data_IF_714878165146
#
_entry.id   IF_714878165146
#
_cell.length_a   1.000
_cell.length_b   1.000
_cell.length_c   1.000
_cell.angle_alpha   90.00
_cell.angle_beta   90.00
_cell.angle_gamma   90.00
#
_symmetry.space_group_name_H-M   'P 1'
#
loop_
_entity.id
_entity.type
_entity.pdbx_description
1 polymer ?
#
# COMPACT_ATOMS: atom_id res chain seq x y z
N UNK A 1 28.74 -13.59 6.27
CA UNK A 1 29.49 -12.78 5.69
C UNK A 1 28.54 -13.14 4.00
N UNK A 2 27.03 -13.08 3.41
CA UNK A 2 26.70 -12.87 2.79
C UNK A 2 25.44 -12.39 2.93
N UNK A 3 25.11 -11.04 3.32
CA UNK A 3 24.06 -10.17 3.42
C UNK A 3 23.95 -8.67 2.90
N UNK A 4 25.12 -8.47 1.78
CA UNK A 4 25.34 -7.43 0.69
C UNK A 4 25.00 -7.22 -0.37
N UNK A 5 24.16 -8.18 -1.11
CA UNK A 5 23.61 -8.30 -2.75
C UNK A 5 21.99 -8.39 -2.79
N UNK A 6 21.44 -8.56 -1.39
CA UNK A 6 20.22 -8.76 -1.74
C UNK A 6 19.58 -7.36 -1.33
N UNK A 7 19.79 -6.36 -1.06
CA UNK A 7 18.95 -5.03 -0.79
C UNK A 7 19.12 -3.82 -1.91
N UNK A 8 19.94 -4.04 -2.39
CA UNK A 8 19.24 -3.15 -4.34
C UNK A 8 18.94 -3.33 -5.31
N UNK A 9 17.99 -4.10 -5.34
CA UNK A 9 17.36 -4.77 -6.59
C UNK A 9 15.78 -3.69 -6.63
N UNK A 10 15.22 -3.56 -4.96
CA UNK A 10 14.03 -2.60 -4.97
C UNK A 10 13.88 -1.61 -3.98
N UNK A 11 12.70 -0.87 -4.03
CA UNK A 11 12.96 -0.04 -3.37
C UNK A 11 12.48 -0.23 -1.68
N UNK A 12 12.61 1.24 -0.31
CA UNK A 12 12.67 0.56 0.29
C UNK A 12 10.97 0.56 0.96
N UNK A 13 10.61 -0.66 1.43
CA UNK A 13 8.58 -0.40 1.48
C UNK A 13 8.41 -0.88 2.78
N UNK A 14 7.54 0.68 3.47
CA UNK A 14 7.21 0.84 4.45
C UNK A 14 5.49 0.05 4.58
N UNK A 15 5.29 -0.79 4.95
CA UNK A 15 3.68 -1.28 4.89
C UNK A 15 3.15 0.06 5.96
N UNK A 16 1.74 0.45 5.83
CA UNK A 16 1.36 1.25 7.14
C UNK A 16 0.17 1.40 6.70
N UNK A 17 -0.56 1.08 7.91
CA UNK A 17 -2.03 0.97 8.21
C UNK A 17 -2.38 1.52 9.35
N UNK A 18 -3.78 1.17 9.61
CA UNK A 18 -4.47 1.25 11.03
C UNK A 18 -5.56 0.86 11.19
N UNK A 19 -6.05 0.05 12.22
CA UNK A 19 -6.57 -1.25 12.47
C UNK A 19 -7.40 -0.81 13.78
N UNK A 20 -8.55 -1.38 14.01
CA UNK A 20 -8.81 -1.75 15.46
C UNK A 20 -8.39 -2.74 16.55
N UNK A 21 -8.44 -2.72 17.57
CA UNK A 21 -7.90 -4.02 18.60
C UNK A 21 -8.24 -4.81 18.56
N UNK A 22 -9.19 -5.23 17.60
CA UNK A 22 -9.71 -6.89 17.17
C UNK A 22 -9.20 -7.05 15.58
N UNK A 23 -8.28 -6.14 15.13
CA UNK A 23 -7.23 -6.38 13.75
C UNK A 23 -8.02 -5.84 12.74
N UNK A 24 -9.59 -5.26 12.69
CA UNK A 24 -10.22 -4.64 11.65
C UNK A 24 -9.58 -3.39 11.18
N UNK A 25 -9.33 -3.11 9.82
CA UNK A 25 -9.13 -1.90 9.02
C UNK A 25 -10.12 -1.90 8.51
N UNK A 26 -11.54 -2.29 8.18
CA UNK A 26 -12.62 -1.56 8.21
C UNK A 26 -13.97 -2.04 8.36
N UNK A 27 -14.83 -1.55 8.47
CA UNK A 27 -16.00 -2.33 9.27
C UNK A 27 -17.18 -3.37 7.92
N UNK A 28 -17.59 -4.35 8.07
CA UNK A 28 -18.35 -4.65 6.77
C UNK A 28 -19.11 -3.99 5.87
N UNK A 29 -19.93 -2.83 6.40
CA UNK A 29 -19.96 -1.68 4.88
C UNK A 29 -19.42 -0.72 4.71
N UNK A 30 -17.90 -1.00 5.17
CA UNK A 30 -17.05 -0.57 4.55
C UNK A 30 -16.52 1.10 5.15
N UNK A 31 -16.70 1.08 6.36
CA UNK A 31 -16.11 2.47 6.61
C UNK A 31 -14.46 1.91 6.96
N UNK A 32 -13.53 2.71 7.14
CA UNK A 32 -12.27 2.66 7.35
C UNK A 32 -11.84 3.74 7.80
N UNK A 33 -12.58 4.94 8.41
CA UNK A 33 -12.38 5.56 9.20
C UNK A 33 -11.80 5.82 10.84
N UNK A 34 -10.91 5.16 11.03
CA UNK A 34 -10.74 4.27 12.14
C UNK A 34 -9.30 4.93 13.30
N UNK A 35 -8.42 5.87 12.70
CA UNK A 35 -7.20 6.52 13.42
C UNK A 35 -8.39 7.84 13.64
N UNK A 36 -7.22 8.24 14.48
CA UNK A 36 -7.29 9.81 15.33
C UNK A 36 -6.47 10.30 14.79
N UNK A 37 -7.10 12.03 14.47
CA UNK A 37 -6.53 12.90 13.68
C UNK A 37 -4.61 13.17 13.71
N UNK A 38 -4.27 13.02 14.90
CA UNK A 38 -2.63 12.87 15.24
C UNK A 38 -2.16 12.12 14.27
N UNK A 39 -2.81 10.57 14.36
CA UNK A 39 -2.05 9.59 13.61
C UNK A 39 -2.35 10.13 11.64
N UNK A 40 -3.74 10.14 11.49
CA UNK A 40 -3.80 10.92 10.17
C UNK A 40 -2.57 12.40 10.01
N UNK A 41 -2.07 13.51 10.83
CA UNK A 41 -1.13 14.19 10.83
C UNK A 41 0.23 13.28 10.37
N UNK A 42 0.17 12.15 11.25
CA UNK A 42 1.38 11.36 11.24
C UNK A 42 1.44 10.52 9.54
N UNK A 43 0.56 10.22 9.44
CA UNK A 43 0.87 9.92 8.03
C UNK A 43 0.84 10.25 6.89
N UNK A 44 0.04 11.75 6.78
CA UNK A 44 0.59 12.99 5.68
C UNK A 44 2.16 13.31 5.96
N UNK A 45 2.69 13.28 7.16
CA UNK A 45 4.19 13.89 7.39
C UNK A 45 4.97 12.53 6.88
N UNK A 46 4.67 11.13 6.78
CA UNK A 46 5.43 9.95 6.12
C UNK A 46 5.10 9.85 4.91
N UNK A 47 3.56 10.29 4.03
CA UNK A 47 3.49 10.76 2.68
C UNK A 47 4.69 11.43 2.16
N UNK A 48 4.78 12.60 2.74
CA UNK A 48 5.08 13.54 2.26
C UNK A 48 7.54 13.59 2.50
N UNK A 49 7.61 11.94 2.73
CA UNK A 49 8.80 11.75 3.13
C UNK A 49 9.21 10.55 2.05
N UNK A 50 8.69 10.13 1.10
CA UNK A 50 8.43 8.95 0.60
C UNK A 50 8.58 9.47 -1.02
N UNK A 51 9.21 8.84 -1.68
CA UNK A 51 8.99 8.87 -3.22
C UNK A 51 7.65 8.48 -3.84
N UNK A 52 6.93 7.62 -3.54
CA UNK A 52 5.70 6.76 -3.61
C UNK A 52 4.86 6.33 -2.79
N UNK A 53 2.77 6.48 -3.05
CA UNK A 53 2.32 5.50 -2.26
C UNK A 53 1.59 4.70 -2.93
N UNK A 54 1.86 3.33 -2.57
CA UNK A 54 1.14 2.20 -3.33
C UNK A 54 -0.15 1.68 -2.62
N UNK A 55 -1.16 1.61 -3.63
CA UNK A 55 -2.42 0.52 -2.99
C UNK A 55 -2.86 -0.36 -3.95
N UNK A 56 -3.45 -1.61 -3.55
CA UNK A 56 -4.58 -1.96 -4.73
C UNK A 56 -5.53 -1.73 -5.20
N UNK A 57 -6.07 -2.21 -6.60
CA UNK A 57 -7.24 -1.62 -6.98
C UNK A 57 -8.19 -1.16 -6.14
N UNK A 58 -8.72 -2.37 -5.48
CA UNK A 58 -9.96 -2.57 -4.40
C UNK A 58 -9.67 -1.32 -3.39
N UNK A 59 -8.93 -0.92 -2.46
CA UNK A 59 -8.61 0.32 -2.42
C UNK A 59 -9.36 1.58 -2.98
N UNK A 60 -8.94 1.57 -4.40
CA UNK A 60 -9.20 2.76 -5.61
C UNK A 60 -10.92 3.05 -5.44
N UNK A 61 -11.47 1.31 -5.56
CA UNK A 61 -12.73 0.92 -6.09
C UNK A 61 -13.45 1.58 -4.72
N UNK A 62 -13.37 0.95 -3.80
CA UNK A 62 -14.01 1.50 -2.63
C UNK A 62 -13.77 3.02 -1.95
N UNK A 63 -12.74 3.23 -2.06
CA UNK A 63 -12.42 4.49 -0.92
C UNK A 63 -12.36 5.81 -1.85
N UNK A 64 -11.83 5.10 -3.09
CA UNK A 64 -11.58 6.50 -4.49
C UNK A 64 -10.60 7.79 -3.56
N UNK A 65 -9.45 7.21 -3.27
CA UNK A 65 -8.54 8.10 -2.11
C UNK A 65 -7.87 9.00 -2.96
N UNK A 66 -7.60 10.23 -2.98
CA UNK A 66 -6.82 11.18 -3.36
C UNK A 66 -5.31 11.22 -3.21
N UNK A 67 -4.71 9.99 -2.24
CA UNK A 67 -3.42 9.71 -2.09
C UNK A 67 -2.50 10.90 -2.40
N UNK A 68 -2.67 12.13 -1.52
CA UNK A 68 -2.20 13.53 -1.29
C UNK A 68 -1.63 13.73 0.12
N UNK A 69 -0.77 14.47 0.14
CA UNK A 69 -0.55 15.18 1.33
C UNK A 69 -1.25 16.36 1.77
N UNK A 70 -1.80 16.28 2.91
CA UNK A 70 -3.15 17.40 3.34
C UNK A 70 -2.78 18.60 4.20
N UNK A 71 -2.18 17.05 5.62
CA UNK A 71 -2.05 17.56 6.94
C UNK A 71 -0.29 17.94 7.66
N UNK A 72 0.70 18.09 6.25
CA UNK A 72 2.08 18.14 6.34
C UNK A 72 2.50 19.30 5.35
N UNK A 73 3.92 20.02 5.19
CA UNK A 73 4.61 20.28 4.28
C UNK A 73 5.14 19.28 3.75
N UNK A 74 4.94 19.45 2.39
CA UNK A 74 6.22 18.53 1.49
C UNK A 74 5.14 18.60 -0.17
N UNK A 75 5.63 17.66 -0.61
CA UNK A 75 5.03 17.18 -2.23
C UNK A 75 4.52 16.13 -2.33
N UNK A 76 3.25 16.17 -3.38
CA UNK A 76 2.85 15.05 -3.11
C UNK A 76 3.98 13.87 -3.70
N UNK A 77 3.07 12.43 -3.07
CA UNK A 77 4.49 11.54 -3.54
C UNK A 77 3.78 11.34 -4.91
N UNK A 78 4.52 10.28 -5.56
CA UNK A 78 3.76 9.14 -6.77
C UNK A 78 3.15 8.37 -6.40
N UNK A 79 1.79 7.95 -7.30
CA UNK A 79 0.65 7.11 -6.56
C UNK A 79 1.34 6.45 -7.55
N UNK A 80 0.87 4.66 -6.97
CA UNK A 80 1.54 3.77 -7.33
C UNK A 80 -0.09 2.80 -7.48
N UNK A 81 -0.61 2.54 -8.48
CA UNK A 81 -1.54 1.17 -8.24
C UNK A 81 -1.90 0.27 -8.97
N UNK A 82 -1.75 -1.03 -8.39
CA UNK A 82 -1.92 -2.43 -8.55
C UNK A 82 -2.75 -3.07 -8.78
N UNK A 83 -3.19 -3.31 -10.55
CA UNK A 83 -4.67 -3.50 -11.26
C UNK A 83 -4.15 -3.95 -11.72
N UNK A 84 -4.41 -5.68 -11.98
CA UNK A 84 -3.63 -6.33 -13.35
C UNK A 84 -4.49 -6.41 -14.46
N UNK A 85 -6.13 -5.89 -14.39
CA UNK A 85 -7.08 -6.03 -15.12
C UNK A 85 -7.46 -4.42 -15.67
N UNK A 86 -6.71 -3.49 -15.37
CA UNK A 86 -7.15 -1.97 -15.19
C UNK A 86 -8.89 -2.02 -14.96
N UNK A 87 -9.08 -2.01 -13.74
CA UNK A 87 -10.57 -1.84 -13.55
C UNK A 87 -10.55 -0.41 -13.01
N UNK A 88 -9.55 0.56 -12.94
CA UNK A 88 -9.63 1.42 -12.14
C UNK A 88 -10.97 2.06 -13.56
N UNK A 89 -11.78 3.16 -12.72
CA UNK A 89 -12.59 3.89 -13.68
C UNK A 89 -11.74 5.61 -13.89
N UNK A 90 -11.95 5.65 -15.18
CA UNK A 90 -11.27 6.83 -15.30
C UNK A 90 -11.37 8.33 -14.76
N UNK A 91 -13.15 7.94 -13.71
CA UNK A 91 -13.66 9.10 -13.22
C UNK A 91 -12.79 9.45 -11.73
N UNK A 92 -11.96 8.01 -11.69
CA UNK A 92 -11.11 7.76 -10.01
C UNK A 92 -10.11 9.23 -9.63
N UNK A 93 -10.23 9.88 -9.00
CA UNK A 93 -9.52 10.49 -8.22
C UNK A 93 -8.02 10.61 -8.52
N UNK A 94 -7.70 9.55 -8.52
CA UNK A 94 -6.04 9.27 -8.28
C UNK A 94 -5.50 9.34 -10.37
N UNK A 95 -6.57 9.20 -11.16
CA UNK A 95 -6.74 9.71 -12.56
C UNK A 95 -6.43 11.01 -13.26
N UNK A 96 -7.67 11.62 -12.11
CA UNK A 96 -8.42 13.23 -12.79
C UNK A 96 -7.85 13.58 -12.11
N UNK A 97 -6.73 14.19 -10.86
CA UNK A 97 -5.88 15.03 -10.46
C UNK A 97 -4.72 15.13 -10.82
N UNK A 98 -4.15 16.27 -11.55
CA UNK A 98 -3.19 16.79 -12.12
C UNK A 98 -1.86 16.70 -11.56
N UNK A 99 -2.24 17.18 -9.94
CA UNK A 99 -1.20 17.77 -9.03
C UNK A 99 -0.46 16.43 -8.82
N UNK A 100 0.35 15.40 -9.24
CA UNK A 100 1.33 14.15 -8.98
C UNK A 100 1.16 13.16 -10.40
N UNK A 101 1.97 12.45 -10.26
CA UNK A 101 2.01 11.52 -11.51
C UNK A 101 1.48 9.96 -10.86
N UNK A 102 0.35 9.56 -11.66
CA UNK A 102 0.58 8.38 -11.61
C UNK A 102 0.64 7.31 -12.03
N UNK A 103 0.97 6.44 -11.76
CA UNK A 103 1.40 4.73 -12.04
C UNK A 103 0.52 3.98 -11.73
N UNK A 104 -0.23 3.26 -12.97
CA UNK A 104 -0.79 2.15 -12.95
C UNK A 104 -0.17 0.81 -13.83
N UNK A 105 0.37 0.13 -12.49
CA UNK A 105 0.69 -1.06 -12.87
C UNK A 105 -0.24 -2.64 -12.81
N UNK A 106 -0.01 -2.53 -14.71
CA UNK A 106 -1.09 -4.05 -14.83
C UNK A 106 -0.16 -5.46 -15.49
N UNK A 107 -1.11 -6.43 -15.63
CA UNK A 107 -0.74 -8.29 -16.26
C UNK A 107 -0.96 -7.56 -17.76
N UNK A 108 -0.49 -8.79 -18.52
CA UNK A 108 -0.94 -8.83 -19.98
C UNK A 108 -2.36 -8.57 -20.26
N UNK A 109 -3.17 -9.21 -19.34
CA UNK A 109 -4.85 -9.68 -19.49
C UNK A 109 -5.38 -8.07 -18.99
N UNK A 110 -4.61 -6.66 -18.62
CA UNK A 110 -5.50 -5.72 -18.84
C UNK A 110 -5.89 -5.13 -21.12
N UNK A 111 -7.43 -5.38 -20.51
CA UNK A 111 -7.96 -4.54 -21.94
C UNK A 111 -6.98 -3.12 -22.77
N UNK A 112 -6.50 -3.54 -24.23
CA UNK A 112 -5.57 -2.23 -24.44
C UNK A 112 -6.35 -1.01 -24.62
N UNK A 113 -7.53 -1.55 -24.92
CA UNK A 113 -8.56 -0.03 -25.34
C UNK A 113 -8.65 0.89 -24.20
N UNK A 114 -8.77 0.26 -22.67
CA UNK A 114 -8.73 0.47 -21.71
C UNK A 114 -7.51 1.66 -21.29
N UNK A 115 -6.33 0.59 -21.81
CA UNK A 115 -5.07 0.89 -21.33
C UNK A 115 -4.41 2.55 -22.67
N UNK A 116 -5.18 2.47 -23.44
CA UNK A 116 -5.23 3.80 -24.72
C UNK A 116 -5.73 5.03 -23.95
N UNK A 117 -7.12 4.69 -23.51
CA UNK A 117 -8.03 5.78 -22.58
C UNK A 117 -6.88 6.58 -21.20
N UNK A 118 -6.70 5.18 -20.68
CA UNK A 118 -5.88 6.01 -19.27
C UNK A 118 -4.59 6.38 -18.98
N UNK A 119 -3.66 5.99 -20.58
CA UNK A 119 -2.94 7.13 -21.09
C UNK A 119 -3.17 8.61 -21.50
N UNK A 120 -4.13 8.59 -22.04
CA UNK A 120 -5.04 9.91 -22.38
C UNK A 120 -5.32 10.34 -21.75
N UNK A 121 -5.52 9.99 -20.60
CA UNK A 121 -5.48 10.71 -18.90
C UNK A 121 -4.41 10.92 -18.80
N UNK A 122 -3.05 10.50 -19.00
CA UNK A 122 -1.60 10.73 -18.37
C UNK A 122 -1.20 9.99 -17.42
N UNK A 123 -1.65 8.71 -17.07
CA UNK A 123 -1.58 7.52 -16.56
C UNK A 123 -0.44 7.11 -16.72
N UNK A 124 0.86 7.02 -16.29
CA UNK A 124 1.91 5.63 -16.94
C UNK A 124 1.35 4.82 -16.27
N UNK A 125 1.47 3.74 -17.42
CA UNK A 125 0.99 2.30 -17.67
C UNK A 125 2.42 1.40 -17.56
N UNK A 126 2.55 0.62 -16.36
CA UNK A 126 3.86 -0.65 -16.21
C UNK A 126 3.18 -1.57 -16.01
N UNK A 127 3.64 -2.48 -17.56
CA UNK A 127 2.79 -4.05 -17.90
C UNK A 127 3.97 -4.47 -17.32
N UNK A 128 3.38 -5.87 -16.52
CA UNK A 128 4.10 -6.55 -15.60
C UNK A 128 3.39 -7.87 -15.16
N UNK A 129 4.08 -9.55 -15.72
CA UNK A 129 3.49 -10.46 -15.38
C UNK A 129 1.97 -10.85 -16.59
N UNK A 130 2.08 -11.75 -16.42
CA UNK A 130 1.07 -12.52 -17.35
C UNK A 130 -0.66 -12.03 -16.93
N UNK A 131 -0.90 -13.16 -16.34
CA UNK A 131 -2.03 -13.17 -15.66
C UNK A 131 -2.24 -12.29 -14.11
N UNK A 132 -1.59 -11.81 -13.36
CA UNK A 132 -1.13 -10.59 -12.36
C UNK A 132 -0.55 -9.76 -12.16
N UNK A 133 -0.25 -8.70 -11.79
CA UNK A 133 0.86 -8.20 -11.49
C UNK A 133 2.23 -9.10 -10.78
N UNK A 134 3.37 -8.85 -11.55
CA UNK A 134 4.32 -9.92 -11.02
C UNK A 134 4.89 -8.32 -10.17
N UNK A 135 5.03 -8.68 -8.53
CA UNK A 135 5.32 -7.62 -8.31
C UNK A 135 7.05 -7.50 -7.89
N UNK A 136 7.62 -8.92 -8.08
CA UNK A 136 9.22 -8.48 -7.88
C UNK A 136 9.66 -7.88 -9.24
N UNK A 137 8.88 -8.08 -10.16
CA UNK A 137 9.47 -7.44 -11.94
C UNK A 137 9.36 -6.10 -11.51
N UNK A 138 7.86 -5.62 -10.59
CA UNK A 138 7.49 -4.18 -10.84
C UNK A 138 7.96 -3.57 -9.77
N UNK A 139 8.72 -4.09 -8.61
CA UNK A 139 9.61 -3.58 -7.58
C UNK A 139 10.88 -3.25 -8.07
N UNK A 140 11.57 -3.97 -9.19
CA UNK A 140 12.63 -3.60 -9.95
C UNK A 140 12.13 -2.38 -11.00
N UNK A 141 11.36 -2.43 -11.65
CA UNK A 141 11.42 -1.45 -12.60
C UNK A 141 11.21 -0.17 -11.52
N UNK A 142 10.54 0.12 -11.00
CA UNK A 142 10.42 1.08 -9.56
C UNK A 142 11.59 1.72 -9.51
N UNK A 143 12.44 0.70 -8.79
CA UNK A 143 13.87 1.45 -8.43
C UNK A 143 14.93 1.87 -9.83
N UNK A 144 14.67 0.80 -10.90
CA UNK A 144 14.95 1.59 -12.66
C UNK A 144 14.31 3.19 -12.35
N UNK A 145 13.38 3.41 -12.24
CA UNK A 145 12.70 4.65 -12.30
C UNK A 145 13.13 6.17 -11.09
N UNK A 146 13.70 5.26 -10.44
CA UNK A 146 14.63 6.45 -9.26
C UNK A 146 13.53 6.46 -7.99
N UNK A 147 12.74 5.21 -8.16
CA UNK A 147 12.07 5.33 -6.97
C UNK A 147 12.46 4.44 -5.68
N UNK A 148 12.90 4.95 -4.63
CA UNK A 148 13.57 4.49 -3.39
C UNK A 148 12.84 4.26 -2.48
N UNK A 149 12.09 5.11 -1.99
CA UNK A 149 10.88 4.42 -0.97
C UNK A 149 9.28 4.54 -1.28
N UNK A 150 8.52 3.63 -1.05
CA UNK A 150 7.53 3.06 -1.29
C UNK A 150 6.59 3.06 0.29
N UNK A 151 5.44 3.72 0.45
CA UNK A 151 4.45 3.72 0.93
C UNK A 151 3.58 2.97 0.71
N UNK A 152 3.04 1.38 1.43
CA UNK A 152 2.15 0.93 0.88
C UNK A 152 1.26 1.46 2.03
N UNK A 153 -0.09 1.59 1.37
CA UNK A 153 -1.26 1.89 2.12
C UNK A 153 -2.39 1.05 2.15
N UNK A 154 -1.93 -0.44 1.78
CA UNK A 154 -3.45 -1.36 1.54
C UNK A 154 -3.35 -1.57 0.33
N UNK A 155 -5.14 -2.45 0.12
CA UNK A 155 -5.83 -3.47 0.37
C UNK A 155 -5.03 -4.84 1.21
N UNK A 156 -5.87 -5.18 1.73
CA UNK A 156 -4.90 -6.68 2.45
C UNK A 156 -5.00 -7.39 1.96
N UNK A 157 -5.35 -7.77 0.74
CA UNK A 157 -4.60 -9.03 -0.44
C UNK A 157 -3.58 -8.27 -1.24
N UNK A 158 -3.13 -7.51 -1.47
CA UNK A 158 -1.71 -6.51 -2.10
C UNK A 158 -1.04 -6.66 -1.12
N UNK A 159 -1.47 -5.95 0.18
CA UNK A 159 -0.06 -6.59 1.25
C UNK A 159 -0.21 -7.75 1.68
N UNK A 160 -0.84 -8.94 1.78
CA UNK A 160 -0.50 -10.26 2.11
C UNK A 160 0.23 -11.04 0.92
N UNK A 161 0.05 -10.23 -0.34
CA UNK A 161 1.04 -10.61 -1.35
C UNK A 161 2.59 -9.96 -1.82
N UNK A 162 2.58 -9.13 -1.42
CA UNK A 162 3.64 -8.33 -0.63
C UNK A 162 4.61 -8.82 0.79
N UNK A 163 3.98 -9.14 1.63
CA UNK A 163 4.50 -9.97 2.78
C UNK A 163 5.09 -10.99 2.42
N UNK A 164 3.98 -12.29 1.42
CA UNK A 164 4.36 -13.46 0.63
C UNK A 164 6.03 -13.21 0.17
N UNK A 165 5.99 -12.47 -0.65
CA UNK A 165 7.50 -12.45 -1.67
C UNK A 165 8.26 -11.67 -1.18
N UNK A 166 7.99 -11.10 0.19
CA UNK A 166 9.17 -10.74 0.69
C UNK A 166 9.73 -9.39 0.50
N UNK A 167 8.65 -8.60 0.59
CA UNK A 167 8.74 -7.01 -0.60
C UNK A 167 8.78 -5.82 0.39
N UNK A 168 8.50 -6.20 2.14
CA UNK A 168 8.13 -5.37 2.80
C UNK A 168 9.23 -5.27 3.73
N UNK A 169 9.89 -4.24 4.13
CA UNK A 169 10.91 -3.97 4.91
C UNK A 169 10.32 -3.84 6.15
N UNK A 170 9.36 -2.81 6.60
CA UNK A 170 9.15 -2.07 7.86
C UNK A 170 7.53 -2.18 7.72
N UNK A 171 6.91 -2.22 9.04
CA UNK A 171 6.04 -2.23 9.56
C UNK A 171 5.35 -0.92 10.83
N UNK A 172 4.01 -0.10 10.54
CA UNK A 172 3.72 0.70 10.66
C UNK A 172 2.53 0.48 10.93
N UNK A 173 1.59 0.25 12.32
CA UNK A 173 0.32 -0.55 12.57
C UNK A 173 -0.03 0.68 13.67
N UNK A 174 -0.97 1.38 13.11
CA UNK A 174 -1.90 2.18 14.62
C UNK A 174 -3.01 1.59 14.95
N UNK A 175 -2.75 1.21 16.17
CA UNK A 175 -4.30 0.64 16.81
C UNK A 175 -5.06 1.72 17.07
N UNK A 176 -5.95 1.58 16.81
CA UNK A 176 -7.13 2.51 17.67
C UNK A 176 -8.08 1.71 18.37
N UNK A 177 -8.48 2.69 20.02
CA UNK A 177 -9.23 2.07 21.12
C UNK A 177 -10.30 1.47 20.74
N UNK A 178 -10.55 1.02 20.13
CA UNK A 178 -11.78 0.52 19.63
C UNK A 178 -12.05 -0.94 18.81
N UNK A 179 -13.35 -1.87 19.04
CA UNK A 179 -13.89 -2.80 18.76
C UNK A 179 -14.89 -2.94 17.96
N UNK A 180 -14.63 -3.87 16.70
CA UNK A 180 -15.50 -3.41 15.58
C UNK A 180 -15.98 -4.79 15.04
N UNK A 181 -15.38 -6.02 15.20
CA UNK A 181 -15.49 -7.62 15.14
C UNK A 181 -16.34 -7.62 13.95
N UNK A 182 -16.85 -8.63 13.41
CA UNK A 182 -17.66 -9.01 12.32
C UNK A 182 -16.81 -10.23 11.62
N UNK A 183 -17.90 -11.34 11.20
CA UNK A 183 -16.69 -11.88 9.78
C UNK A 183 -16.33 -11.36 8.75
N UNK A 184 -17.37 -10.60 8.00
CA UNK A 184 -17.18 -10.01 7.02
C UNK A 184 -16.38 -8.94 7.02
N UNK A 185 -15.71 -8.17 8.05
CA UNK A 185 -15.18 -7.31 8.42
C UNK A 185 -13.72 -7.35 7.85
N UNK A 186 -13.25 -6.26 7.40
CA UNK A 186 -11.81 -6.46 6.34
C UNK A 186 -10.34 -6.48 7.31
N UNK A 187 -9.24 -7.26 7.51
CA UNK A 187 -8.62 -7.49 8.63
C UNK A 187 -7.51 -6.63 7.70
N UNK A 188 -6.34 -6.62 8.48
CA UNK A 188 -5.08 -5.99 8.66
C UNK A 188 -4.39 -6.57 7.13
N UNK A 189 -4.16 -7.79 7.12
CA UNK A 189 -3.62 -8.67 5.59
C UNK A 189 -4.78 -9.37 5.58
N UNK A 190 -5.08 -9.88 4.38
CA UNK A 190 -6.28 -10.48 3.60
C UNK A 190 -4.88 -11.83 3.50
N UNK A 191 -6.23 -12.89 1.71
CA UNK A 191 -5.46 -13.22 0.86
C UNK A 191 -5.45 -15.17 1.74
N UNK A 192 -5.02 -15.86 1.16
CA UNK A 192 -4.80 -17.13 1.55
C UNK A 192 -4.19 -17.74 2.64
N UNK A 193 -3.70 -16.81 3.03
CA UNK A 193 -2.74 -16.56 4.48
C UNK A 193 -1.55 -17.96 4.66
N UNK A 194 -0.81 -18.16 5.58
CA UNK A 194 0.16 -19.05 5.75
C UNK A 194 -0.45 -20.17 6.49
N UNK A 195 0.12 -21.50 5.76
CA UNK A 195 -0.51 -22.73 6.55
C UNK A 195 -0.25 -23.10 8.48
N UNK A 196 0.86 -21.89 8.71
CA UNK A 196 1.37 -22.50 9.76
C UNK A 196 1.99 -21.02 10.28
N UNK A 197 1.93 -20.71 11.69
CA UNK A 197 2.94 -19.85 12.37
C UNK A 197 4.46 -19.30 12.26
N UNK A 198 4.81 -21.37 11.82
CA UNK A 198 5.96 -20.70 11.60
C UNK A 198 6.49 -20.40 10.05
N UNK A 199 5.52 -20.36 9.34
CA UNK A 199 5.63 -19.63 7.97
C UNK A 199 5.62 -18.48 7.97
N UNK A 200 4.84 -17.50 9.12
CA UNK A 200 4.48 -16.84 8.56
C UNK A 200 5.49 -15.44 9.45
N UNK A 201 5.23 -14.30 7.99
CA UNK A 201 6.49 -13.33 8.22
C UNK A 201 6.85 -12.63 9.86
N UNK A 202 8.18 -12.96 10.27
CA UNK A 202 8.93 -12.45 11.44
C UNK A 202 9.04 -10.85 11.35
N UNK A 203 8.64 -10.46 12.46
CA UNK A 203 8.88 -9.36 12.74
C UNK A 203 9.15 -8.65 14.11
N UNK A 204 10.63 -8.26 14.37
CA UNK A 204 10.77 -7.72 15.34
C UNK A 204 10.86 -6.08 15.81
N UNK A 205 10.01 -5.88 17.02
CA UNK A 205 9.59 -4.05 17.51
C UNK A 205 10.66 -3.37 17.66
N UNK A 206 10.41 -2.27 16.65
CA UNK A 206 11.56 -1.65 17.06
C UNK A 206 11.65 -0.22 18.00
N UNK A 207 9.87 0.34 18.07
CA UNK A 207 9.59 0.77 19.16
C UNK A 207 8.03 1.49 19.29
N UNK A 208 7.44 1.32 20.05
CA UNK A 208 5.71 2.11 20.22
C UNK A 208 5.67 3.54 20.44
N UNK A 209 4.87 4.06 19.83
CA UNK A 209 4.42 5.58 20.06
C UNK A 209 3.08 5.99 20.09
N UNK A 210 2.40 6.66 20.99
CA UNK A 210 0.90 7.29 21.35
C UNK A 210 1.47 9.01 20.32
N UNK A 211 -0.16 8.74 19.39
CA UNK A 211 -1.04 9.66 18.96
C UNK A 211 -1.98 9.31 18.81
N UNK A 212 -2.49 10.75 19.57
CA UNK A 212 -3.74 11.12 20.32
C UNK A 212 -4.41 9.55 21.21
N UNK A 213 -4.98 8.57 20.91
CA UNK A 213 -5.58 7.99 21.19
C UNK A 213 -5.07 6.21 21.09
N UNK A 214 -4.62 6.56 19.69
CA UNK A 214 -3.62 5.49 18.96
C UNK A 214 -2.38 5.49 19.63
N UNK A 215 -1.92 3.83 19.23
CA UNK A 215 -0.94 3.63 19.67
C UNK A 215 -0.32 3.24 18.47
N UNK A 216 1.13 3.36 17.93
CA UNK A 216 1.52 3.46 16.41
C UNK A 216 2.44 2.00 16.96
N UNK A 217 2.71 1.16 16.90
CA UNK A 217 3.88 -0.20 16.65
C UNK A 217 4.85 0.39 15.32
N UNK A 218 5.91 -0.38 15.49
CA UNK A 218 7.05 0.37 14.52
C UNK A 218 7.55 -1.16 14.71
N UNK A 219 7.92 -1.91 13.48
CA UNK A 219 8.38 -3.07 13.35
C UNK A 219 9.31 -3.26 12.51
N UNK A 220 10.35 -3.75 12.23
CA UNK A 220 11.32 -4.44 10.90
C UNK A 220 10.52 -5.73 10.71
N UNK A 221 11.03 -6.24 9.39
CA UNK A 221 10.52 -7.70 9.10
C UNK A 221 11.98 -7.85 9.04
N UNK A 222 11.77 -9.61 9.02
CA UNK A 222 12.94 -10.14 9.62
C UNK A 222 12.94 -11.13 7.91
N UNK A 223 14.29 -10.73 7.35
CA UNK A 223 14.07 -11.57 6.50
C UNK A 223 15.24 -13.30 7.12
#
# INVERSE_FOLDING_TARGET
MVNGFMEDYKPYVIFNAAMSLDGKIATREGDSEISCFEDKVRVHKLRAKVDAIMVGINTVLKDDPKLTVKYAKGKNPIRIIVDSKARIPLEAKVVQLKDGKTLLAVSKLAPRDKLKRLREEGVEIIECGEDRVDLKSLMKELKQRGIRKILLEGGGNLSFSMFKEGLIDEVRVAIAPIIVGGRDSITLVEGDGFKSFKEGVKLRLKRIRRYGEDLVLYYDVLT
#
